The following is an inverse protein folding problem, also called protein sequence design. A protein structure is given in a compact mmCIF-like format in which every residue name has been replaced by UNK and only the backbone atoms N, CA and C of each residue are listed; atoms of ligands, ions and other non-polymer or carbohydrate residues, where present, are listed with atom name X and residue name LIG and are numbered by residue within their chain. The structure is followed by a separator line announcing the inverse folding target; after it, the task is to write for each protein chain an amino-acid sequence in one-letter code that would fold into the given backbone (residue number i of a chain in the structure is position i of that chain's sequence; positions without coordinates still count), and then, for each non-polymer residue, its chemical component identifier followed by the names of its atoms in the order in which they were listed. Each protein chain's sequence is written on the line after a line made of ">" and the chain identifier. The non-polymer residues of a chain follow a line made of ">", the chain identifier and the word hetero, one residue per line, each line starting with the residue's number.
data_IF_067067522503
#
_entry.id   IF_067067522503
#
_cell.length_a   1.000
_cell.length_b   1.000
_cell.length_c   1.000
_cell.angle_alpha   90.00
_cell.angle_beta   90.00
_cell.angle_gamma   90.00
#
_symmetry.space_group_name_H-M   'P 1'
#
loop_
_entity.id
_entity.type
_entity.pdbx_description
1 polymer ?
#
# COMPACT_ATOMS: atom_id res chain seq x y z
N UNK A 1 -2.51 -4.64 15.71
CA UNK A 1 -2.80 -3.26 15.84
C UNK A 1 -3.42 -2.91 16.12
N UNK A 2 -3.79 -1.82 16.87
CA UNK A 2 -4.99 -1.17 17.66
C UNK A 2 -5.69 0.69 16.79
N UNK A 3 -6.56 0.18 16.56
CA UNK A 3 -6.70 1.49 16.06
C UNK A 3 -7.74 2.25 16.63
N UNK A 4 -7.47 3.18 16.98
CA UNK A 4 -8.60 4.29 17.49
C UNK A 4 -8.87 5.91 17.07
N UNK A 5 -10.52 5.97 16.94
CA UNK A 5 -10.92 7.30 16.49
C UNK A 5 -11.23 8.55 17.70
N UNK A 6 -10.17 9.40 17.42
CA UNK A 6 -10.42 10.97 18.37
C UNK A 6 -10.43 11.95 17.42
N UNK A 7 -11.40 12.94 18.36
CA UNK A 7 -11.94 14.57 17.31
C UNK A 7 -11.15 14.14 15.84
N UNK A 8 -12.10 12.93 15.48
CA UNK A 8 -11.40 13.12 13.67
C UNK A 8 -10.14 12.62 12.69
N UNK A 9 -9.81 12.54 13.97
CA UNK A 9 -8.02 11.95 13.55
C UNK A 9 -8.02 10.31 14.07
N UNK A 10 -7.45 9.19 13.05
CA UNK A 10 -6.80 8.14 13.31
C UNK A 10 -5.80 7.75 14.15
N UNK A 11 -5.79 7.40 15.53
CA UNK A 11 -4.73 6.71 16.02
C UNK A 11 -4.30 5.26 16.47
N UNK A 12 -3.39 5.17 15.30
CA UNK A 12 -2.64 3.52 15.33
C UNK A 12 -1.52 3.59 16.67
N UNK A 13 -1.67 2.45 16.87
CA UNK A 13 -0.86 1.84 18.45
C UNK A 13 -0.25 0.56 17.82
N UNK A 14 0.87 1.10 17.26
CA UNK A 14 2.14 0.14 17.01
C UNK A 14 3.34 -0.45 17.81
N UNK A 15 3.23 -1.82 17.87
CA UNK A 15 4.19 -2.49 18.71
C UNK A 15 5.26 -2.02 17.96
N UNK A 16 6.70 -2.27 18.36
CA UNK A 16 7.52 -2.45 17.85
C UNK A 16 8.26 -3.24 16.51
N UNK A 17 7.39 -4.32 16.60
CA UNK A 17 7.56 -4.82 15.28
C UNK A 17 6.74 -4.55 13.87
N UNK A 18 5.30 -3.81 14.05
CA UNK A 18 4.40 -3.66 13.33
C UNK A 18 5.09 -2.21 13.03
N UNK A 19 5.58 -1.33 13.42
CA UNK A 19 6.40 -0.24 13.54
C UNK A 19 7.08 -0.53 12.26
N UNK A 20 8.20 -0.98 12.81
CA UNK A 20 9.30 -1.90 12.00
C UNK A 20 8.45 -2.60 10.58
N UNK A 21 7.53 -3.28 10.83
CA UNK A 21 7.46 -3.82 9.04
C UNK A 21 6.18 -3.22 8.61
N UNK A 22 5.90 -1.43 8.83
CA UNK A 22 5.19 -0.78 7.82
C UNK A 22 6.22 0.04 7.30
N UNK A 23 7.24 0.20 8.17
CA UNK A 23 8.44 1.33 7.20
C UNK A 23 8.67 0.26 6.53
N UNK A 24 9.09 -0.71 6.62
CA UNK A 24 9.44 -2.11 5.40
C UNK A 24 8.73 -1.69 4.45
N UNK A 25 7.35 -2.24 4.36
CA UNK A 25 6.38 -2.19 3.45
C UNK A 25 6.55 -0.65 2.77
N UNK A 26 6.22 0.43 3.43
CA UNK A 26 6.66 2.20 2.71
C UNK A 26 7.84 2.00 1.92
N UNK A 27 8.82 1.61 2.59
CA UNK A 27 10.13 2.14 1.44
C UNK A 27 9.60 0.33 -0.21
N UNK A 28 8.91 -0.16 -0.48
CA UNK A 28 8.81 -1.28 -0.98
C UNK A 28 7.90 -0.17 -2.10
N UNK A 29 7.85 0.74 -1.87
CA UNK A 29 6.94 1.83 -2.55
C UNK A 29 7.90 2.37 -3.95
N UNK A 30 8.05 2.73 -4.82
CA UNK A 30 6.61 1.94 -5.63
C UNK A 30 7.02 0.48 -5.78
N UNK A 31 6.16 -0.39 -6.04
CA UNK A 31 6.65 -1.72 -5.99
C UNK A 31 5.46 -2.23 -6.72
N UNK A 32 6.77 -2.64 -8.65
CA UNK A 32 6.22 -2.21 -9.78
C UNK A 32 5.53 -1.27 -10.33
N UNK A 33 6.03 -1.02 -10.79
CA UNK A 33 5.93 0.02 -12.21
C UNK A 33 5.29 -0.83 -13.36
N UNK A 34 4.25 -2.40 -13.43
CA UNK A 34 3.74 -2.67 -14.33
C UNK A 34 2.60 -1.95 -14.95
N UNK A 35 2.54 -1.15 -15.75
CA UNK A 35 1.25 -0.80 -16.27
C UNK A 35 0.01 -1.83 -16.35
N UNK A 36 -0.78 -2.03 -15.85
CA UNK A 36 -2.05 -2.92 -15.92
C UNK A 36 -1.83 -3.31 -17.33
N UNK A 37 -1.84 -5.01 -16.80
CA UNK A 37 -1.86 -5.80 -18.00
C UNK A 37 -3.00 -4.99 -18.92
N UNK A 38 -3.12 -4.81 -20.04
CA UNK A 38 -3.85 -4.18 -20.70
C UNK A 38 -5.23 -4.78 -20.71
N UNK A 39 -6.50 -4.82 -20.49
CA UNK A 39 -7.91 -5.07 -20.25
C UNK A 39 -7.58 -6.37 -21.73
N UNK A 40 -7.52 -7.55 -22.17
CA UNK A 40 -7.83 -8.48 -22.93
C UNK A 40 -8.03 -8.03 -24.16
N UNK A 41 -6.93 -7.85 -24.89
CA UNK A 41 -6.82 -7.20 -26.21
C UNK A 41 -7.49 -7.24 -26.96
N UNK A 42 -8.79 -6.69 -27.60
CA UNK A 42 -9.75 -7.39 -28.65
C UNK A 42 -8.73 -7.61 -29.67
N UNK A 43 -8.58 -9.01 -30.73
CA UNK A 43 -7.94 -8.81 -32.18
C UNK A 43 -7.80 -7.82 -33.07
N UNK A 44 -6.33 -7.72 -33.19
CA UNK A 44 -6.34 -6.07 -33.96
C UNK A 44 -6.46 -4.42 -33.56
N UNK A 45 -5.29 -3.89 -33.31
CA UNK A 45 -4.54 -2.95 -33.83
C UNK A 45 -3.57 -2.87 -32.94
N UNK A 46 -2.38 -1.88 -34.01
CA UNK A 46 -1.34 -1.85 -32.97
C UNK A 46 -0.88 -0.28 -32.29
N UNK A 47 -1.74 0.24 -32.22
CA UNK A 47 -1.52 1.74 -31.42
C UNK A 47 -2.62 1.54 -30.09
N UNK A 48 -1.77 1.78 -28.99
CA UNK A 48 -2.51 2.30 -28.11
C UNK A 48 -3.48 3.11 -28.20
N UNK A 49 -4.66 3.40 -27.54
CA UNK A 49 -5.09 4.48 -27.77
C UNK A 49 -4.81 5.35 -27.20
N UNK A 50 -5.10 7.13 -27.69
CA UNK A 50 -4.26 8.60 -26.95
C UNK A 50 -5.02 8.32 -25.38
N UNK A 51 -6.17 8.05 -25.20
CA UNK A 51 -6.26 7.56 -23.56
C UNK A 51 -6.10 6.87 -22.97
N UNK A 52 -5.24 5.57 -23.09
CA UNK A 52 -4.93 5.16 -22.50
C UNK A 52 -3.34 5.49 -22.28
N UNK A 53 -2.53 6.63 -23.42
CA UNK A 53 -1.29 6.88 -23.01
C UNK A 53 -1.57 7.91 -21.64
N UNK A 54 -2.23 8.53 -22.21
CA UNK A 54 -2.77 9.51 -21.02
C UNK A 54 -3.09 9.08 -19.35
N UNK A 55 -3.71 8.04 -19.51
CA UNK A 55 -3.89 7.17 -18.12
C UNK A 55 -2.62 6.84 -17.68
N UNK A 56 -1.46 6.36 -18.41
CA UNK A 56 -0.12 5.98 -17.90
C UNK A 56 0.52 7.00 -17.47
N UNK A 57 0.43 8.04 -18.43
CA UNK A 57 1.04 9.38 -17.52
C UNK A 57 1.16 9.87 -16.64
N UNK A 58 -0.70 10.27 -16.15
CA UNK A 58 -0.97 10.49 -15.16
C UNK A 58 -1.01 9.24 -14.32
N UNK A 59 -0.83 8.02 -14.10
CA UNK A 59 -0.71 7.30 -13.01
C UNK A 59 1.18 7.18 -12.83
N UNK A 60 1.67 7.59 -14.03
CA UNK A 60 3.50 7.49 -13.50
C UNK A 60 3.48 8.91 -12.71
N UNK A 61 2.80 9.87 -12.93
CA UNK A 61 3.33 11.35 -12.17
C UNK A 61 2.39 11.07 -11.00
N UNK A 62 1.43 10.67 -10.66
CA UNK A 62 0.66 9.88 -9.08
C UNK A 62 1.58 9.39 -8.34
N UNK A 63 1.85 8.29 -8.94
CA UNK A 63 3.05 7.83 -8.57
C UNK A 63 4.24 8.16 -7.86
N UNK A 64 4.86 8.90 -9.05
CA UNK A 64 6.02 10.03 -8.13
C UNK A 64 6.07 11.13 -7.46
N UNK A 65 4.66 11.42 -7.39
CA UNK A 65 4.83 12.46 -6.19
C UNK A 65 4.07 11.76 -5.06
N UNK A 66 3.55 10.58 -5.24
CA UNK A 66 3.32 9.53 -3.93
C UNK A 66 4.46 9.05 -3.13
N UNK A 67 5.29 8.92 -4.00
CA UNK A 67 6.50 8.74 -3.26
C UNK A 67 7.37 9.70 -3.27
N UNK A 68 7.20 10.57 -3.36
CA UNK A 68 7.69 12.25 -2.14
C UNK A 68 7.03 11.69 -1.10
N UNK A 69 5.83 11.53 -1.21
CA UNK A 69 4.79 11.71 0.22
C UNK A 69 5.38 10.73 0.97
N UNK A 70 5.85 9.43 0.28
CA UNK A 70 5.93 8.43 1.20
C UNK A 70 7.69 8.94 1.74
N UNK A 71 8.11 9.52 1.08
CA UNK A 71 9.48 9.34 1.28
C UNK A 71 9.46 11.12 2.50
N UNK A 72 8.82 11.81 2.96
CA UNK A 72 8.26 12.66 3.21
C UNK A 72 8.19 12.03 4.88
N UNK A 73 6.68 11.54 4.72
CA UNK A 73 6.00 10.89 5.85
C UNK A 73 7.34 9.73 6.54
N UNK A 74 8.22 9.48 5.79
CA UNK A 74 8.95 8.04 6.63
C UNK A 74 9.90 9.38 7.19
N UNK A 75 10.50 10.36 6.76
CA UNK A 75 11.21 11.06 7.41
C UNK A 75 11.10 12.59 8.71
N UNK A 76 9.86 12.34 8.63
CA UNK A 76 9.27 12.81 9.95
C UNK A 76 8.78 11.94 11.19
N UNK A 77 9.88 12.10 11.95
CA UNK A 77 9.62 11.38 12.93
C UNK A 77 8.78 12.33 14.23
N UNK A 78 7.86 13.07 14.07
CA UNK A 78 7.06 14.04 14.87
C UNK A 78 5.96 13.24 15.11
N UNK A 79 5.40 12.40 13.96
CA UNK A 79 4.53 11.78 13.56
C UNK A 79 4.28 10.80 14.34
N UNK A 80 5.13 10.21 14.62
CA UNK A 80 5.86 9.00 15.83
C UNK A 80 6.10 9.16 17.26
N UNK A 81 4.58 8.56 18.06
CA UNK A 81 5.11 9.26 19.62
C UNK A 81 5.58 8.08 19.88
N UNK A 82 6.37 7.61 20.67
CA UNK A 82 7.03 6.91 21.75
C UNK A 82 5.52 6.73 22.97
N UNK A 83 5.34 5.36 23.40
CA UNK A 83 4.09 5.53 24.04
C UNK A 83 4.91 4.48 24.79
N UNK A 84 4.18 3.83 26.22
CA UNK A 84 4.98 3.03 27.20
C UNK A 84 4.14 1.54 26.24
N UNK A 85 3.61 1.25 25.27
CA UNK A 85 3.23 0.30 25.35
C UNK A 85 4.10 0.08 23.67
N UNK A 86 4.79 0.99 23.06
CA UNK A 86 4.86 1.07 21.26
C UNK A 86 4.50 2.36 20.72
N UNK A 87 4.73 2.62 19.65
CA UNK A 87 4.32 3.54 19.08
C UNK A 87 3.21 3.97 18.39
N UNK A 88 2.66 5.91 19.15
CA UNK A 88 0.96 6.10 18.04
C UNK A 88 1.77 6.66 16.97
N UNK A 89 1.06 6.83 15.61
CA UNK A 89 0.90 7.14 14.24
C UNK A 89 -0.53 7.89 14.19
N UNK A 90 -0.77 9.46 14.30
CA UNK A 90 -1.51 10.26 14.44
C UNK A 90 -1.81 10.21 12.92
N UNK A 91 -3.16 9.65 11.72
CA UNK A 91 -3.36 10.16 10.95
C UNK A 91 -5.05 10.79 10.98
N UNK A 92 -4.82 12.28 9.79
CA UNK A 92 -6.35 12.28 9.32
C UNK A 92 -6.96 11.37 8.49
N UNK A 93 -8.21 11.50 8.16
CA UNK A 93 -9.47 10.94 7.55
C UNK A 93 -8.63 10.74 5.99
N UNK A 94 -7.91 12.11 5.26
CA UNK A 94 -7.52 12.09 3.98
C UNK A 94 -5.88 11.11 4.28
N UNK A 95 -5.39 11.27 5.27
CA UNK A 95 -3.90 10.38 5.01
C UNK A 95 -4.40 8.62 5.21
N UNK A 96 -5.68 8.55 5.91
CA UNK A 96 -6.00 6.94 6.35
C UNK A 96 -6.42 6.73 4.63
N UNK A 97 -7.03 7.45 4.10
CA UNK A 97 -7.34 6.98 2.33
C UNK A 97 -6.03 6.73 1.42
N UNK A 98 -5.46 7.78 2.04
CA UNK A 98 -3.83 7.69 1.16
C UNK A 98 -3.15 6.37 1.38
N UNK A 99 -3.05 6.53 2.61
CA UNK A 99 -2.45 5.22 3.27
C UNK A 99 -2.95 3.73 2.18
N UNK A 100 -3.98 3.84 2.24
CA UNK A 100 -4.95 2.37 1.83
C UNK A 100 -4.83 2.62 0.44
N UNK A 101 -4.56 3.32 -0.07
CA UNK A 101 -4.29 3.67 -1.73
C UNK A 101 -2.68 2.95 -1.58
N UNK A 102 -2.10 3.33 -1.09
CA UNK A 102 -0.16 2.98 -0.74
C UNK A 102 -0.06 1.26 -0.45
N UNK A 103 -0.99 0.95 0.20
CA UNK A 103 -0.80 -0.55 0.62
C UNK A 103 -1.36 -1.16 -0.43
N UNK A 104 -2.20 -0.79 -0.61
CA UNK A 104 -2.96 -1.40 -1.98
C UNK A 104 -1.82 -1.79 -2.99
N UNK A 105 -1.81 -1.11 -3.36
CA UNK A 105 -0.47 -0.51 -4.37
C UNK A 105 0.75 -1.49 -4.24
N UNK A 106 1.11 -1.59 -3.12
CA UNK A 106 1.76 -2.85 -2.52
C UNK A 106 1.82 -4.10 -2.46
N UNK A 107 -0.09 -4.20 -2.22
CA UNK A 107 -0.31 -5.62 -2.54
C UNK A 107 -0.57 -6.13 -4.01
N UNK A 108 -1.14 -5.19 -4.61
CA UNK A 108 -1.26 -5.82 -5.72
C UNK A 108 0.25 -6.04 -6.63
N UNK A 109 1.12 -4.77 -6.43
CA UNK A 109 2.49 -5.00 -7.14
C UNK A 109 3.54 -6.30 -6.82
N UNK A 110 3.30 -6.57 -5.09
CA UNK A 110 3.42 -8.11 -5.18
C UNK A 110 2.85 -9.38 -5.47
N UNK A 111 1.46 -9.33 -5.92
CA UNK A 111 0.58 -10.16 -6.31
C UNK A 111 0.65 -10.63 -7.77
N UNK A 112 1.39 -8.96 -8.41
CA UNK A 112 2.00 -9.16 -9.81
C UNK A 112 3.44 -9.88 -9.68
N UNK A 113 4.12 -9.31 -9.12
CA UNK A 113 5.69 -10.41 -9.13
C UNK A 113 5.40 -11.41 -8.78
N UNK A 114 4.64 -12.34 -8.01
CA UNK A 114 4.47 -13.76 -7.60
C UNK A 114 4.00 -14.76 -8.93
N UNK A 115 3.26 -13.66 -10.36
CA UNK A 115 2.71 -14.05 -11.48
C UNK A 115 1.30 -13.81 -11.74
N UNK A 116 0.36 -13.48 -10.39
CA UNK A 116 -1.02 -13.08 -10.44
C UNK A 116 -1.89 -14.35 -10.80
N UNK A 117 -1.20 -15.04 -9.55
CA UNK A 117 -2.27 -16.56 -10.03
C UNK A 117 -3.67 -16.44 -9.28
N UNK A 118 -4.28 -17.01 -10.43
CA UNK A 118 -5.82 -17.41 -10.14
C UNK A 118 -6.09 -18.15 -8.71
N UNK A 119 -5.34 -19.27 -8.53
CA UNK A 119 -5.43 -19.70 -7.14
C UNK A 119 -3.96 -19.36 -6.33
N UNK A 120 -4.56 -19.45 -4.90
CA UNK A 120 -3.74 -19.30 -3.50
C UNK A 120 -2.82 -20.42 -3.23
N UNK A 121 -2.08 -20.56 -4.62
CA UNK A 121 -0.99 -21.69 -4.05
C UNK A 121 -0.05 -21.31 -4.85
N UNK A 122 1.12 -20.72 -3.53
CA UNK A 122 2.44 -20.26 -3.83
C UNK A 122 3.30 -21.08 -3.73
N UNK A 123 4.24 -21.51 -4.83
CA UNK A 123 5.85 -21.90 -4.33
C UNK A 123 6.72 -20.92 -3.26
N UNK A 124 6.99 -21.75 -2.21
CA UNK A 124 7.55 -20.72 -1.31
C UNK A 124 9.08 -21.08 -1.33
N UNK A 125 9.68 -19.91 -1.86
CA UNK A 125 11.49 -20.18 -2.30
C UNK A 125 11.81 -18.65 -1.94
N UNK A 126 12.94 -18.64 -2.01
CA UNK A 126 13.39 -17.46 -1.08
C UNK A 126 13.16 -15.97 -2.94
N UNK A 127 12.81 -15.89 -3.78
CA UNK A 127 11.90 -15.08 -5.09
C UNK A 127 11.27 -14.46 -4.26
N UNK A 128 9.78 -15.57 -4.09
CA UNK A 128 8.81 -15.54 -3.95
C UNK A 128 8.41 -14.77 -2.47
N UNK A 129 9.08 -15.43 -1.59
CA UNK A 129 8.80 -15.08 -0.55
C UNK A 129 8.57 -13.39 0.03
N UNK A 130 9.33 -12.80 0.07
CA UNK A 130 9.29 -11.39 -0.04
C UNK A 130 7.79 -10.79 -0.62
N UNK A 131 7.51 -11.17 -1.62
CA UNK A 131 6.71 -10.82 -2.26
C UNK A 131 5.07 -11.05 -1.56
N UNK A 132 4.92 -12.65 -1.14
CA UNK A 132 4.04 -13.07 -0.41
C UNK A 132 3.89 -12.14 0.82
N UNK A 133 4.92 -12.28 1.66
CA UNK A 133 4.80 -11.48 2.55
C UNK A 133 4.89 -9.46 2.47
N UNK A 134 5.27 -9.05 1.57
CA UNK A 134 4.01 -8.21 1.35
C UNK A 134 2.80 -7.74 1.27
N UNK A 135 2.86 -8.40 0.26
CA UNK A 135 1.06 -8.83 0.32
C UNK A 135 0.08 -9.60 1.61
N UNK A 136 0.57 -10.00 2.39
CA UNK A 136 -0.18 -10.64 3.21
C UNK A 136 -0.05 -8.76 4.34
N UNK A 137 1.08 -9.02 4.07
CA UNK A 137 1.30 -7.55 5.35
C UNK A 137 0.69 -6.46 5.04
N UNK A 138 0.98 -5.80 3.91
CA UNK A 138 -0.52 -4.84 3.25
C UNK A 138 -1.61 -5.25 3.60
N UNK A 139 -2.07 -6.57 2.95
CA UNK A 139 -3.63 -6.80 3.56
C UNK A 139 -3.82 -6.83 4.52
N UNK A 140 -2.98 -6.89 6.10
CA UNK A 140 -3.36 -6.85 7.14
C UNK A 140 -3.39 -5.67 7.75
N UNK A 141 -2.94 -4.91 7.23
CA UNK A 141 -2.67 -3.00 7.53
C UNK A 141 -3.89 -2.41 7.03
N UNK A 142 -4.21 -3.19 5.61
CA UNK A 142 -5.24 -2.45 5.00
C UNK A 142 -6.52 -2.91 6.16
N UNK A 143 -6.80 -4.52 5.90
CA UNK A 143 -8.07 -4.97 7.07
C UNK A 143 -7.97 -4.05 8.52
N UNK A 144 -7.24 -3.76 9.04
CA UNK A 144 -7.35 -3.53 10.32
C UNK A 144 -7.50 -1.37 10.19
N UNK A 145 -6.88 -1.17 9.38
CA UNK A 145 -7.73 0.34 8.85
C UNK A 145 -9.33 0.92 8.62
N UNK A 146 -9.37 -0.25 7.55
CA UNK A 146 -11.10 -0.47 6.79
C UNK A 146 -11.67 -0.57 8.15
N UNK A 147 -11.50 -1.80 9.07
CA UNK A 147 -12.29 -1.91 10.26
C UNK A 147 -12.56 -0.69 11.04
N UNK A 148 -11.45 0.06 11.42
CA UNK A 148 -11.51 1.58 11.97
C UNK A 148 -12.63 2.68 10.92
N UNK A 149 -12.34 2.32 10.12
CA UNK A 149 -13.78 3.28 9.29
C UNK A 149 -15.39 2.75 8.94
N UNK A 150 -15.58 1.57 9.12
CA UNK A 150 -16.39 0.86 9.02
C UNK A 150 -16.89 0.52 10.46
N UNK A 151 -16.20 0.35 11.56
CA UNK A 151 -16.68 0.66 12.62
C UNK A 151 -17.70 1.67 13.16
N UNK A 152 -18.02 2.57 12.35
CA UNK A 152 -18.88 3.73 12.58
C UNK A 152 -20.54 3.30 11.44
N UNK A 153 -20.80 2.26 11.39
CA UNK A 153 -22.42 1.69 11.36
C UNK A 153 -23.02 1.25 12.42
#
# INVERSE_FOLDING_TARGET
>A
MKVQRTEGRFHLHLSAWEKRLLFELLRLYPRSGSPRKSAPKPTHSPDLPASERLLQETLTEQRKENKKLVQAFLADPSRFQDTKAGTRLSLSQLEVEWFLQLLNDIRIGSWVLLGSPEEKRWHLDPETAPHLFAMEMSGYFESQLLEALEGDA
#
